data_IF_449506103428
#
_entry.id   IF_449506103428
#
_cell.length_a   1.000
_cell.length_b   1.000
_cell.length_c   1.000
_cell.angle_alpha   90.00
_cell.angle_beta   90.00
_cell.angle_gamma   90.00
#
_symmetry.space_group_name_H-M   'P 1'
#
loop_
_entity.id
_entity.type
_entity.pdbx_description
1 polymer ?
#
# COMPACT_ATOMS: atom_id res chain seq x y z
N UNK A 1 -27.57 -5.31 -7.33
CA UNK A 1 -26.77 -4.89 -6.03
C UNK A 1 -25.74 -4.14 -6.15
N UNK A 2 -24.53 -4.24 -6.75
CA UNK A 2 -23.65 -3.11 -7.25
C UNK A 2 -24.15 -1.55 -7.81
N UNK A 3 -25.18 -1.85 -8.93
CA UNK A 3 -25.37 -0.66 -8.97
C UNK A 3 -26.32 0.18 -8.38
N UNK A 4 -26.61 0.03 -6.87
CA UNK A 4 -27.80 0.32 -5.65
C UNK A 4 -26.46 0.69 -5.02
N UNK A 5 -25.52 0.30 -4.33
CA UNK A 5 -24.52 0.64 -3.97
C UNK A 5 -23.59 2.12 -4.65
N UNK A 6 -23.02 1.77 -5.85
CA UNK A 6 -22.29 2.91 -6.63
C UNK A 6 -23.31 3.93 -6.74
N UNK A 7 -24.79 4.01 -6.68
CA UNK A 7 -25.58 5.21 -6.86
C UNK A 7 -25.90 5.57 -5.37
N UNK A 8 -25.99 5.06 -4.34
CA UNK A 8 -25.79 5.47 -2.86
C UNK A 8 -24.13 6.31 -2.87
N UNK A 9 -23.08 5.51 -2.92
CA UNK A 9 -21.99 6.32 -2.67
C UNK A 9 -21.92 7.48 -3.64
N UNK A 10 -22.64 8.01 -4.53
CA UNK A 10 -22.19 8.84 -5.09
C UNK A 10 -23.40 10.00 -4.84
N UNK A 11 -24.40 9.36 -4.00
CA UNK A 11 -25.23 10.47 -2.87
C UNK A 11 -24.80 10.32 -2.21
N UNK A 12 -24.09 9.88 -1.37
CA UNK A 12 -23.36 10.18 -0.49
C UNK A 12 -22.40 11.05 0.02
N UNK A 13 -21.47 11.30 -1.40
CA UNK A 13 -20.39 11.96 -2.05
C UNK A 13 -20.91 13.05 -2.66
N UNK A 14 -22.56 13.17 -3.08
CA UNK A 14 -23.29 14.65 -3.40
C UNK A 14 -23.73 15.56 -2.14
N UNK A 15 -24.21 14.85 -1.22
CA UNK A 15 -24.48 15.21 0.18
C UNK A 15 -23.35 15.65 1.35
N UNK A 16 -22.08 15.55 0.70
CA UNK A 16 -20.69 15.71 1.62
C UNK A 16 -21.19 17.31 0.99
N UNK A 17 -20.68 18.43 2.59
CA UNK A 17 -20.74 19.28 1.32
C UNK A 17 -19.14 19.89 1.47
N UNK A 18 -19.03 20.73 0.06
CA UNK A 18 -18.00 20.73 -0.54
C UNK A 18 -17.04 21.58 0.37
N UNK A 19 -15.74 20.85 0.45
CA UNK A 19 -14.55 21.49 1.92
C UNK A 19 -14.11 22.63 0.83
N UNK A 20 -14.82 24.09 1.08
CA UNK A 20 -14.69 25.69 0.71
C UNK A 20 -12.91 25.87 1.41
N UNK A 21 -12.13 24.97 0.51
CA UNK A 21 -10.62 25.48 1.37
C UNK A 21 -10.44 27.02 1.18
N UNK A 22 -9.85 27.77 2.34
CA UNK A 22 -9.97 28.79 1.96
C UNK A 22 -8.70 28.84 0.52
N UNK A 23 -9.51 30.19 -0.23
CA UNK A 23 -8.21 30.06 -1.11
C UNK A 23 -6.72 30.87 -0.87
N UNK A 24 -6.12 29.83 -1.20
CA UNK A 24 -4.69 30.18 -1.05
C UNK A 24 -4.23 31.32 -1.52
N UNK A 25 -3.90 32.64 -0.69
CA UNK A 25 -3.68 34.15 -0.82
C UNK A 25 -2.54 33.76 -1.75
N UNK A 26 -2.64 34.37 -3.26
CA UNK A 26 -1.81 34.26 -3.88
C UNK A 26 -0.21 35.01 -4.13
N UNK A 27 -0.39 35.23 -2.71
CA UNK A 27 1.29 36.15 -2.43
C UNK A 27 1.69 35.69 -1.64
N UNK A 28 2.67 34.33 -1.94
CA UNK A 28 4.19 34.66 -1.16
C UNK A 28 4.92 33.67 -2.10
N UNK A 29 6.03 34.36 -2.79
CA UNK A 29 6.63 33.10 -3.50
C UNK A 29 7.71 32.50 -2.52
N UNK A 30 7.19 31.16 -2.46
CA UNK A 30 7.61 30.19 -1.75
C UNK A 30 8.16 29.55 -3.12
N UNK A 31 8.77 28.82 -2.85
CA UNK A 31 10.20 28.33 -3.47
C UNK A 31 9.27 27.41 -4.82
N UNK A 32 9.77 27.80 -6.27
CA UNK A 32 9.19 27.06 -7.53
C UNK A 32 8.82 25.80 -6.90
N UNK A 33 7.78 25.48 -7.72
CA UNK A 33 7.54 23.94 -7.25
C UNK A 33 8.11 22.89 -8.24
N UNK A 34 9.10 22.48 -7.51
CA UNK A 34 10.08 21.17 -7.98
C UNK A 34 9.48 20.14 -8.83
N UNK A 35 9.87 20.16 -9.95
CA UNK A 35 9.69 18.84 -10.83
C UNK A 35 9.59 17.50 -10.42
N UNK A 36 9.61 17.15 -10.35
CA UNK A 36 8.80 15.12 -9.72
C UNK A 36 10.31 14.40 -9.74
N UNK A 37 10.85 14.64 -11.30
CA UNK A 37 12.29 14.12 -11.30
C UNK A 37 13.23 15.36 -10.65
N UNK A 38 13.30 16.43 -10.16
CA UNK A 38 14.30 17.28 -9.07
C UNK A 38 14.01 16.60 -7.75
N UNK A 39 12.92 16.62 -7.25
CA UNK A 39 12.26 15.66 -5.68
C UNK A 39 13.28 14.35 -6.14
N UNK A 40 12.82 13.34 -6.87
CA UNK A 40 13.43 12.48 -6.75
C UNK A 40 14.83 12.23 -6.80
N UNK A 41 15.40 13.11 -7.27
CA UNK A 41 17.12 13.43 -7.78
C UNK A 41 17.37 13.86 -6.40
N UNK A 42 17.00 15.21 -5.74
CA UNK A 42 17.15 15.88 -4.48
C UNK A 42 16.79 15.02 -3.14
N UNK A 43 16.42 14.35 -3.02
CA UNK A 43 16.00 13.49 -1.59
C UNK A 43 16.00 11.83 -1.84
N UNK A 44 17.69 11.33 -1.97
CA UNK A 44 17.81 9.99 -2.27
C UNK A 44 17.02 9.26 -1.36
N UNK A 45 16.52 9.63 -0.01
CA UNK A 45 15.53 8.96 0.76
C UNK A 45 14.23 8.90 0.61
N UNK A 46 14.13 9.36 -0.17
CA UNK A 46 12.31 9.63 -0.54
C UNK A 46 12.21 8.75 -1.69
N UNK A 47 13.54 8.87 -2.55
CA UNK A 47 13.47 7.89 -3.58
C UNK A 47 13.81 6.49 -3.69
N UNK A 48 13.97 6.03 -2.24
CA UNK A 48 14.66 4.83 -1.73
C UNK A 48 13.28 4.21 -1.05
N UNK A 49 12.59 5.58 -0.48
CA UNK A 49 11.48 5.04 -0.01
C UNK A 49 10.19 4.72 -0.91
N UNK A 50 9.76 5.11 -2.02
CA UNK A 50 9.41 5.31 -3.14
C UNK A 50 9.84 3.53 -3.86
N UNK A 51 10.72 3.67 -4.02
CA UNK A 51 11.70 2.01 -4.71
C UNK A 51 10.73 0.90 -3.77
N UNK A 52 11.50 1.08 -2.43
CA UNK A 52 10.94 0.02 -1.58
C UNK A 52 9.52 0.07 -1.27
N UNK A 53 8.74 0.63 -1.11
CA UNK A 53 7.14 0.74 -1.39
C UNK A 53 6.51 0.28 -2.82
N UNK A 54 6.79 0.33 -4.24
CA UNK A 54 6.93 0.16 -5.04
C UNK A 54 6.88 -1.40 -5.66
N UNK A 55 8.00 -1.89 -4.75
CA UNK A 55 8.21 -2.92 -4.79
C UNK A 55 7.56 -4.16 -3.57
N UNK A 56 7.01 -3.16 -3.05
CA UNK A 56 6.42 -3.72 -1.74
C UNK A 56 4.71 -4.16 -2.19
N UNK A 57 4.58 -2.91 -2.50
CA UNK A 57 3.47 -3.41 -3.68
C UNK A 57 2.88 -4.21 -4.85
N UNK A 58 3.87 -4.37 -5.41
CA UNK A 58 4.43 -5.22 -6.70
C UNK A 58 4.10 -6.60 -5.62
N UNK A 59 4.76 -6.88 -4.42
CA UNK A 59 4.41 -8.09 -3.76
C UNK A 59 3.07 -8.06 -3.20
N UNK A 60 2.21 -7.25 -2.79
CA UNK A 60 1.16 -7.74 -2.34
C UNK A 60 -0.58 -7.12 -2.72
N UNK A 61 -0.16 -6.25 -3.55
CA UNK A 61 -1.08 -6.11 -4.57
C UNK A 61 -1.87 -7.80 -5.21
N UNK A 62 -0.65 -8.18 -6.04
CA UNK A 62 -0.79 -9.73 -6.52
C UNK A 62 -1.82 -10.98 -5.28
N UNK A 63 -1.42 -10.90 -4.19
CA UNK A 63 -1.96 -11.98 -3.09
C UNK A 63 -3.25 -11.33 -2.62
N UNK A 64 -4.02 -10.22 -2.69
CA UNK A 64 -5.51 -9.55 -2.85
C UNK A 64 -6.14 -10.01 -4.26
N UNK A 65 -5.62 -9.63 -5.29
CA UNK A 65 -6.02 -9.85 -6.81
C UNK A 65 -6.02 -11.18 -7.09
N UNK A 66 -5.11 -12.29 -7.15
CA UNK A 66 -5.05 -13.33 -6.86
C UNK A 66 -5.57 -14.58 -5.44
N UNK A 67 -5.69 -14.13 -4.53
CA UNK A 67 -6.51 -14.47 -3.56
C UNK A 67 -7.48 -15.79 -3.86
N UNK A 68 -8.10 -15.68 -4.92
CA UNK A 68 -9.44 -16.58 -5.31
C UNK A 68 -8.52 -17.22 -5.84
N UNK A 69 -7.42 -17.64 -6.83
CA UNK A 69 -6.61 -18.54 -6.95
C UNK A 69 -5.92 -19.19 -6.09
N UNK A 70 -5.57 -18.59 -4.95
CA UNK A 70 -4.76 -19.21 -4.07
C UNK A 70 -5.85 -20.12 -3.16
N UNK A 71 -7.13 -19.39 -2.97
CA UNK A 71 -8.47 -19.63 -1.68
C UNK A 71 -9.13 -21.27 -2.62
N UNK A 72 -9.33 -20.69 -4.00
CA UNK A 72 -9.67 -22.18 -5.34
C UNK A 72 -8.69 -23.10 -5.28
N UNK A 73 -7.53 -23.15 -5.36
CA UNK A 73 -6.05 -23.86 -5.00
C UNK A 73 -6.27 -24.90 -4.20
N UNK A 74 -6.86 -24.18 -2.98
CA UNK A 74 -6.58 -24.82 -1.43
C UNK A 74 -8.05 -25.81 -1.07
N UNK A 75 -8.82 -25.69 -2.36
CA UNK A 75 -10.31 -26.24 -1.87
C UNK A 75 -11.35 -25.63 -1.69
N UNK A 76 -11.15 -24.57 -1.45
CA UNK A 76 -12.12 -23.38 -0.93
C UNK A 76 -12.95 -23.07 -1.80
N UNK A 77 -14.16 -22.52 -1.28
CA UNK A 77 -15.54 -22.22 -1.92
C UNK A 77 -15.52 -21.04 -2.17
N UNK A 78 -16.62 -20.75 -3.24
CA UNK A 78 -16.83 -19.11 -3.40
C UNK A 78 -17.55 -17.90 -1.77
N UNK A 79 -18.00 -18.94 -1.31
CA UNK A 79 -18.50 -18.48 0.16
C UNK A 79 -17.39 -18.15 0.98
N UNK A 80 -15.90 -19.18 0.68
CA UNK A 80 -15.26 -19.20 1.70
C UNK A 80 -14.51 -17.88 1.55
N UNK A 81 -14.16 -17.76 0.17
CA UNK A 81 -14.21 -16.26 -0.25
C UNK A 81 -14.38 -15.20 0.18
N UNK A 82 -15.58 -15.06 0.04
CA UNK A 82 -16.32 -14.15 0.29
C UNK A 82 -16.53 -14.09 2.10
N UNK A 83 -16.57 -14.92 3.02
CA UNK A 83 -16.19 -15.12 4.22
C UNK A 83 -14.80 -14.28 4.50
N UNK A 84 -13.59 -14.33 3.89
CA UNK A 84 -12.14 -13.99 3.60
C UNK A 84 -11.80 -12.47 3.93
N UNK A 85 -12.89 -12.25 3.05
CA UNK A 85 -13.42 -10.61 2.63
C UNK A 85 -13.99 -9.94 2.99
N UNK A 86 -14.87 -10.61 3.80
CA UNK A 86 -15.68 -10.14 5.23
C UNK A 86 -14.97 -9.71 5.94
N UNK A 87 -13.86 -10.79 6.73
CA UNK A 87 -12.86 -10.69 7.66
C UNK A 87 -11.75 -9.68 7.16
N UNK A 88 -11.72 -9.56 6.03
CA UNK A 88 -10.34 -8.62 5.65
C UNK A 88 -10.83 -7.09 5.96
N UNK A 89 -12.19 -7.06 5.79
CA UNK A 89 -12.54 -5.56 5.58
C UNK A 89 -13.58 -5.21 7.19
N UNK A 90 -13.91 -6.30 8.00
CA UNK A 90 -13.88 -6.11 9.21
C UNK A 90 -12.67 -5.71 10.16
N UNK A 91 -11.88 -6.47 9.95
CA UNK A 91 -10.28 -5.67 10.44
C UNK A 91 -10.03 -4.48 10.23
N UNK A 92 -10.60 -3.70 8.93
CA UNK A 92 -9.65 -2.56 8.45
C UNK A 92 -10.20 -1.18 9.18
N UNK A 93 -11.14 -1.38 9.37
CA UNK A 93 -12.07 -0.07 10.48
C UNK A 93 -11.16 -0.36 11.72
N UNK A 94 -10.74 -1.47 12.24
CA UNK A 94 -10.13 -1.29 13.63
C UNK A 94 -8.72 -0.44 13.27
N UNK A 95 -8.15 -0.50 12.29
CA UNK A 95 -6.55 -0.46 11.62
C UNK A 95 -6.72 1.05 11.60
N UNK A 96 -7.74 1.78 10.66
CA UNK A 96 -8.23 3.17 10.66
C UNK A 96 -7.72 4.07 12.27
N UNK A 97 -8.68 3.21 13.14
CA UNK A 97 -8.77 3.90 14.28
C UNK A 97 -7.21 3.74 15.15
N UNK A 98 -6.48 2.76 15.06
CA UNK A 98 -5.21 2.28 15.55
C UNK A 98 -4.06 3.06 14.70
N UNK A 99 -4.49 3.66 13.90
CA UNK A 99 -3.33 4.21 12.80
C UNK A 99 -3.36 5.57 13.59
N UNK A 100 -3.67 6.49 13.65
CA UNK A 100 -2.69 7.46 14.46
C UNK A 100 -2.74 7.30 16.23
N UNK A 101 -2.77 6.43 16.59
CA UNK A 101 -1.85 6.49 17.85
C UNK A 101 -0.40 5.28 17.01
N UNK A 102 -0.49 4.73 16.10
CA UNK A 102 0.28 4.10 15.58
C UNK A 102 2.02 4.82 15.23
N UNK A 103 0.92 6.19 14.53
CA UNK A 103 1.51 7.19 13.79
C UNK A 103 2.45 8.19 14.75
N UNK A 104 1.51 8.16 16.15
CA UNK A 104 1.91 9.49 17.33
C UNK A 104 3.40 8.44 17.44
N UNK A 105 3.48 6.97 17.76
CA UNK A 105 4.28 6.34 18.38
C UNK A 105 5.86 6.14 17.70
N UNK A 106 5.16 5.59 16.36
CA UNK A 106 6.32 5.26 15.41
C UNK A 106 6.88 5.60 14.37
N UNK A 107 6.16 6.78 13.91
CA UNK A 107 6.33 7.74 12.93
C UNK A 107 6.14 7.08 11.59
N UNK A 108 6.08 8.03 10.23
CA UNK A 108 5.55 7.21 9.06
C UNK A 108 6.51 6.59 8.66
N UNK A 109 7.50 7.25 8.04
CA UNK A 109 8.73 6.18 7.93
C UNK A 109 8.84 4.76 8.23
N UNK A 110 9.05 4.57 9.37
CA UNK A 110 9.11 3.34 10.24
C UNK A 110 7.70 2.22 9.77
N UNK A 111 6.43 3.12 10.11
CA UNK A 111 5.29 2.49 9.57
C UNK A 111 5.36 1.94 8.38
N UNK A 112 5.87 2.53 7.38
CA UNK A 112 6.15 2.07 5.76
C UNK A 112 6.92 0.38 5.97
N UNK A 113 8.31 1.09 7.00
CA UNK A 113 8.93 -0.46 6.72
C UNK A 113 8.02 -1.54 7.51
N UNK A 114 7.28 -1.64 8.63
CA UNK A 114 6.40 -2.30 9.31
C UNK A 114 5.56 -3.03 8.30
N UNK A 115 4.71 -2.29 7.60
CA UNK A 115 3.68 -2.32 6.53
C UNK A 115 4.35 -3.38 5.40
N UNK A 116 5.99 -3.09 5.16
CA UNK A 116 6.15 -3.89 4.36
C UNK A 116 6.06 -5.17 4.54
N UNK A 117 6.67 -5.29 5.99
CA UNK A 117 7.47 -6.83 6.59
C UNK A 117 6.27 -7.66 6.96
N UNK A 118 4.86 -6.67 7.25
CA UNK A 118 3.50 -7.42 7.32
C UNK A 118 2.90 -8.07 6.33
N UNK A 119 3.20 -7.29 5.01
CA UNK A 119 2.96 -7.54 3.63
C UNK A 119 3.70 -9.14 3.68
N UNK A 120 4.76 -8.68 3.40
CA UNK A 120 5.69 -9.89 3.05
C UNK A 120 5.61 -11.40 3.84
N UNK A 121 5.01 -10.90 5.61
CA UNK A 121 4.78 -12.27 6.13
C UNK A 121 3.37 -12.81 5.81
N UNK A 122 2.77 -12.05 5.23
CA UNK A 122 1.32 -12.55 4.66
C UNK A 122 1.64 -13.32 3.83
N UNK A 123 2.35 -12.89 2.56
CA UNK A 123 2.73 -13.87 1.77
C UNK A 123 3.23 -14.71 2.01
N UNK A 124 4.36 -15.20 3.01
CA UNK A 124 4.88 -16.42 3.64
C UNK A 124 3.62 -16.91 4.62
N UNK A 125 3.17 -16.21 5.01
CA UNK A 125 1.96 -17.38 5.77
C UNK A 125 0.90 -17.85 4.82
N UNK A 126 0.52 -16.97 3.87
CA UNK A 126 -0.30 -17.87 2.47
C UNK A 126 0.74 -19.05 2.07
N UNK A 127 1.99 -18.88 1.58
CA UNK A 127 2.45 -19.95 1.31
C UNK A 127 2.16 -21.58 2.31
N UNK A 128 2.75 -21.00 3.29
CA UNK A 128 2.68 -21.80 4.80
C UNK A 128 1.61 -22.50 4.78
N UNK A 129 0.26 -21.76 4.52
CA UNK A 129 -1.17 -22.43 4.48
C UNK A 129 -1.59 -23.56 3.84
N UNK A 130 -2.10 -24.49 3.64
CA UNK A 130 -2.76 -25.23 3.41
C UNK A 130 -4.09 -25.63 3.71
N UNK A 131 -4.73 -25.47 4.06
CA UNK A 131 -6.07 -25.64 4.18
C UNK A 131 -6.98 -23.76 4.67
N UNK A 132 -8.16 -23.96 3.75
CA UNK A 132 -8.51 -22.22 4.06
C UNK A 132 -9.26 -21.69 5.45
N UNK A 133 -8.87 -22.47 6.59
CA UNK A 133 -8.50 -21.68 7.85
C UNK A 133 -7.35 -20.99 8.05
N UNK A 134 -6.21 -21.55 7.52
CA UNK A 134 -4.70 -20.40 7.18
C UNK A 134 -4.97 -18.99 6.42
N UNK A 135 -6.12 -19.38 5.70
CA UNK A 135 -6.17 -17.95 5.00
C UNK A 135 -6.94 -17.25 5.82
N UNK A 136 -8.05 -17.40 6.60
CA UNK A 136 -8.57 -16.76 7.48
C UNK A 136 -7.67 -16.16 8.83
N UNK A 137 -6.52 -17.03 9.46
CA UNK A 137 -5.73 -16.31 10.12
C UNK A 137 -4.63 -15.48 9.12
N UNK A 138 -4.32 -15.78 8.36
CA UNK A 138 -3.82 -14.68 7.22
C UNK A 138 -4.29 -13.14 6.99
N UNK A 139 -5.49 -13.38 7.09
CA UNK A 139 -5.91 -11.62 6.88
C UNK A 139 -5.88 -10.93 8.15
N UNK A 140 -5.63 -11.23 9.37
CA UNK A 140 -5.01 -9.89 10.62
C UNK A 140 -3.81 -9.53 10.00
N UNK A 141 -2.92 -9.82 9.07
CA UNK A 141 -1.74 -9.60 8.52
C UNK A 141 -1.68 -8.61 7.44
N UNK A 142 -2.86 -8.51 6.93
CA UNK A 142 -3.15 -8.03 5.41
C UNK A 142 -3.51 -6.32 6.35
N UNK A 143 -3.99 -6.49 7.77
CA UNK A 143 -4.61 -5.37 8.10
C UNK A 143 -3.28 -4.00 8.50
N UNK A 144 -2.23 -5.14 9.18
CA UNK A 144 -0.66 -4.33 9.56
C UNK A 144 -0.02 -4.00 8.31
N UNK A 145 -0.17 -4.62 6.90
CA UNK A 145 0.67 -4.83 5.87
C UNK A 145 -0.31 -3.09 5.21
N UNK A 146 -1.68 -3.53 4.52
CA UNK A 146 -1.84 -2.77 3.18
C UNK A 146 -2.76 -1.28 4.26
N UNK A 147 -3.59 -2.35 5.28
CA UNK A 147 -4.16 -0.83 5.99
C UNK A 147 -3.46 -0.16 6.51
N UNK A 148 -2.25 -0.10 7.25
CA UNK A 148 -1.50 0.84 7.69
C UNK A 148 -0.49 1.68 6.68
N UNK A 149 -0.39 0.51 5.40
CA UNK A 149 0.66 1.00 4.33
C UNK A 149 0.23 2.78 3.79
N UNK A 150 -1.04 2.32 3.23
CA UNK A 150 -1.89 3.81 2.56
C UNK A 150 -1.75 5.17 3.51
N UNK A 151 -2.28 4.67 4.41
CA UNK A 151 -2.30 6.03 5.19
C UNK A 151 -0.86 6.90 5.75
N UNK A 152 0.15 5.60 5.96
CA UNK A 152 1.67 5.69 6.16
C UNK A 152 2.41 6.70 5.33
N UNK A 153 2.12 6.01 4.00
CA UNK A 153 2.84 6.61 2.34
C UNK A 153 2.34 7.75 2.54
N UNK A 154 0.57 8.57 2.32
CA UNK A 154 0.30 9.67 2.29
C UNK A 154 0.83 10.53 3.41
N UNK A 155 1.43 10.33 5.13
CA UNK A 155 1.81 11.10 5.51
C UNK A 155 3.32 11.10 5.27
N UNK A 156 4.01 10.22 4.91
CA UNK A 156 5.74 10.00 4.72
C UNK A 156 5.55 11.00 3.55
N UNK A 157 4.91 10.63 2.62
CA UNK A 157 4.86 12.09 1.32
C UNK A 157 5.04 13.72 2.10
N UNK A 158 4.10 13.81 2.93
CA UNK A 158 3.49 14.85 3.42
C UNK A 158 4.72 15.60 4.21
N UNK A 159 5.13 14.84 4.64
CA UNK A 159 6.38 15.55 5.15
C UNK A 159 7.64 15.06 4.84
N UNK A 160 8.03 14.74 3.86
CA UNK A 160 8.81 14.44 3.29
C UNK A 160 9.27 15.69 1.98
N UNK A 161 8.02 16.25 1.37
CA UNK A 161 8.08 16.88 0.43
C UNK A 161 7.16 18.42 1.00
N UNK A 162 8.12 19.64 0.67
CA UNK A 162 7.37 21.01 0.95
C UNK A 162 6.14 20.84 0.66
N UNK A 163 4.83 22.33 1.32
CA UNK A 163 3.52 22.28 1.40
C UNK A 163 3.25 22.74 0.11
N UNK A 164 3.88 23.09 -0.80
CA UNK A 164 3.72 23.09 -2.56
C UNK A 164 3.02 22.31 -3.26
N UNK A 165 4.58 21.33 -2.83
CA UNK A 165 4.31 20.06 -3.88
C UNK A 165 3.94 18.65 -3.37
N UNK A 166 2.97 18.45 -2.16
CA UNK A 166 2.46 17.68 -1.30
C UNK A 166 1.69 16.29 -2.42
N UNK A 167 0.56 17.34 -2.84
CA UNK A 167 -0.39 17.17 -3.86
C UNK A 167 0.05 15.87 -5.38
N UNK A 168 1.54 16.96 -5.83
CA UNK A 168 2.27 16.42 -6.40
C UNK A 168 2.83 14.78 -6.32
N UNK A 169 3.73 15.01 -4.89
CA UNK A 169 4.32 13.89 -4.33
C UNK A 169 3.14 12.97 -4.25
N UNK A 170 2.41 13.17 -3.77
CA UNK A 170 1.15 12.24 -3.26
C UNK A 170 0.76 11.04 -4.83
N UNK A 171 0.59 12.15 -6.00
CA UNK A 171 0.37 11.53 -7.04
C UNK A 171 1.06 10.38 -7.74
N UNK A 172 2.54 11.29 -7.19
CA UNK A 172 3.66 10.39 -8.10
C UNK A 172 3.64 8.93 -6.66
N UNK A 173 3.26 9.15 -5.75
CA UNK A 173 3.27 7.92 -4.59
C UNK A 173 2.42 7.18 -5.03
N UNK A 174 1.15 7.33 -5.72
CA UNK A 174 0.14 6.83 -5.84
C UNK A 174 0.24 6.15 -7.05
N UNK A 175 1.03 6.99 -8.16
CA UNK A 175 1.13 6.24 -9.55
C UNK A 175 1.88 5.54 -9.22
N UNK A 176 3.06 5.33 -8.55
CA UNK A 176 4.49 4.12 -8.44
C UNK A 176 3.83 3.30 -7.64
N UNK A 177 3.52 3.33 -6.82
CA UNK A 177 2.68 2.17 -5.88
C UNK A 177 1.33 1.60 -6.45
N UNK A 178 0.30 2.05 -6.87
CA UNK A 178 -1.04 1.38 -6.73
C UNK A 178 -0.89 1.26 -8.37
N UNK A 179 -0.48 2.20 -9.20
CA UNK A 179 -0.64 1.89 -10.71
C UNK A 179 0.77 0.78 -11.04
N UNK A 180 1.70 1.06 -10.92
CA UNK A 180 3.04 0.93 -11.73
C UNK A 180 3.33 -0.25 -10.51
N UNK A 181 3.51 -0.77 -9.78
CA UNK A 181 3.47 -1.41 -8.81
C UNK A 181 2.43 -2.82 -9.04
N UNK A 182 0.98 -2.49 -9.14
CA UNK A 182 -0.30 -3.01 -9.21
C UNK A 182 0.35 -3.75 -10.75
N UNK A 183 0.15 -3.27 -11.59
CA UNK A 183 0.96 -3.34 -12.91
C UNK A 183 2.19 -4.21 -13.19
N UNK A 184 3.17 -4.02 -12.66
CA UNK A 184 4.30 -4.93 -12.23
C UNK A 184 4.32 -6.53 -11.37
N UNK A 185 3.30 -6.04 -10.42
CA UNK A 185 2.52 -7.36 -9.61
C UNK A 185 1.93 -8.35 -10.23
N UNK A 186 0.82 -7.28 -11.13
CA UNK A 186 -0.10 -8.60 -11.71
C UNK A 186 0.82 -9.34 -12.67
N UNK A 187 2.03 -8.48 -13.54
CA UNK A 187 2.10 -9.45 -14.77
C UNK A 187 3.19 -10.46 -13.92
N UNK A 188 3.76 -9.82 -13.06
CA UNK A 188 4.59 -10.93 -12.32
C UNK A 188 4.17 -12.12 -11.96
N UNK A 189 3.17 -12.04 -10.80
CA UNK A 189 2.32 -13.46 -10.39
C UNK A 189 1.30 -13.80 -11.46
N UNK A 190 0.55 -13.09 -12.64
CA UNK A 190 0.48 -13.92 -13.78
C UNK A 190 1.28 -15.35 -14.32
N UNK A 191 2.84 -14.48 -14.93
CA UNK A 191 3.61 -15.27 -15.38
C UNK A 191 3.82 -16.32 -14.41
N UNK A 192 4.45 -16.19 -13.13
CA UNK A 192 4.67 -17.17 -12.27
C UNK A 192 3.38 -18.29 -11.91
N UNK A 193 2.24 -17.89 -11.88
CA UNK A 193 0.83 -18.50 -11.82
C UNK A 193 1.23 -19.82 -12.71
N UNK A 194 1.06 -18.94 -14.45
CA UNK A 194 0.96 -20.09 -15.16
C UNK A 194 2.06 -20.89 -15.36
N UNK A 195 3.46 -20.96 -14.91
CA UNK A 195 4.51 -21.71 -14.93
C UNK A 195 4.38 -22.77 -13.66
N UNK A 196 4.03 -22.14 -12.42
CA UNK A 196 4.30 -23.46 -11.44
C UNK A 196 3.28 -22.96 -10.14
N UNK A 197 1.69 -22.03 -10.65
CA UNK A 197 0.69 -21.98 -10.08
C UNK A 197 1.23 -21.31 -8.81
N UNK A 198 0.23 -21.15 -7.59
CA UNK A 198 0.12 -20.20 -6.49
C UNK A 198 1.19 -20.27 -5.84
N UNK A 199 2.06 -20.86 -5.69
CA UNK A 199 3.09 -21.27 -4.77
C UNK A 199 4.59 -20.50 -5.56
N UNK A 200 4.37 -20.55 -7.00
CA UNK A 200 5.44 -19.92 -7.20
C UNK A 200 5.44 -18.06 -7.23
N UNK A 201 3.93 -18.05 -7.16
CA UNK A 201 3.34 -16.94 -6.99
C UNK A 201 3.59 -16.38 -6.12
N UNK A 202 3.76 -17.07 -4.65
CA UNK A 202 3.98 -16.50 -3.59
C UNK A 202 5.23 -16.21 -3.26
N UNK A 203 5.93 -17.45 -3.95
CA UNK A 203 7.63 -17.20 -3.68
C UNK A 203 8.21 -15.95 -4.41
N UNK A 204 7.69 -15.49 -5.52
CA UNK A 204 8.24 -14.23 -6.34
C UNK A 204 7.25 -13.08 -5.03
N UNK A 205 6.50 -13.01 -5.44
CA UNK A 205 5.76 -11.84 -3.91
C UNK A 205 6.81 -12.09 -2.66
N UNK A 206 7.03 -13.19 -2.13
CA UNK A 206 8.27 -13.26 -0.55
C UNK A 206 9.43 -12.38 -1.46
N UNK A 207 9.71 -12.29 -2.31
CA UNK A 207 11.46 -12.04 -2.81
C UNK A 207 11.24 -10.47 -3.16
N UNK A 208 10.02 -10.12 -3.64
CA UNK A 208 9.38 -8.42 -3.61
C UNK A 208 9.44 -8.22 -2.59
N UNK A 209 8.80 -8.23 -1.89
CA UNK A 209 8.48 -8.09 -0.39
C UNK A 209 9.76 -7.45 0.15
N UNK A 210 10.56 -9.36 0.53
CA UNK A 210 11.95 -8.81 1.34
C UNK A 210 12.89 -7.69 0.60
N UNK A 211 13.08 -7.78 -0.48
CA UNK A 211 13.52 -6.60 -1.50
C UNK A 211 12.85 -5.20 -1.13
N UNK A 212 11.23 -4.85 -1.07
CA UNK A 212 11.03 -4.05 -0.40
C UNK A 212 11.29 -3.26 0.46
N UNK A 213 10.56 -4.29 1.66
CA UNK A 213 11.34 -4.10 3.15
C UNK A 213 12.91 -3.16 3.27
N UNK A 214 13.72 -4.25 2.35
CA UNK A 214 14.85 -4.30 2.75
C UNK A 214 15.29 -2.55 2.33
N UNK A 215 15.03 -1.99 0.92
CA UNK A 215 14.95 -0.41 0.51
C UNK A 215 14.60 0.45 1.24
N UNK A 216 13.17 -0.23 1.53
CA UNK A 216 12.42 0.90 2.83
C UNK A 216 13.43 1.55 4.15
N UNK A 217 13.79 0.11 4.52
CA UNK A 217 14.38 0.07 5.38
C UNK A 217 16.36 0.92 5.42
N UNK A 218 16.34 0.66 4.24
CA UNK A 218 17.65 1.65 4.00
C UNK A 218 17.27 2.83 3.37
N UNK A 219 16.40 3.32 3.11
CA UNK A 219 15.84 4.70 3.31
C UNK A 219 15.30 5.24 4.14
N UNK A 220 14.93 4.35 5.93
CA UNK A 220 15.05 5.18 6.79
C UNK A 220 16.25 5.38 7.34
N UNK A 221 17.80 4.81 6.89
CA UNK A 221 18.66 4.87 7.60
C UNK A 221 19.63 6.13 6.58
N UNK A 222 19.34 6.16 5.31
CA UNK A 222 19.53 7.15 4.40
C UNK A 222 19.37 8.68 5.12
N UNK A 223 19.89 9.41 5.72
CA UNK A 223 19.71 10.97 6.57
C UNK A 223 19.46 11.68 4.83
N UNK A 224 17.78 11.55 5.36
CA UNK A 224 17.51 12.80 4.98
C UNK A 224 18.43 14.07 4.91
N UNK A 225 18.95 14.59 3.70
CA UNK A 225 19.83 15.97 3.53
C UNK A 225 17.88 16.88 3.37
N UNK A 226 17.92 17.03 4.72
CA UNK A 226 17.50 18.24 4.80
C UNK A 226 17.89 19.33 3.96
N UNK A 227 17.34 19.60 3.05
CA UNK A 227 17.25 21.10 1.84
C UNK A 227 17.13 22.17 3.22
N UNK A 228 17.62 22.98 3.92
CA UNK A 228 17.49 24.08 4.18
C UNK A 228 17.43 24.97 3.29
#
# INVERSE_FOLDING_TARGET
THVVLVAAEIALVATYPPYRGRPRARDAEGPKPQSALALLRSNPSFTLMLAGVLLSLTAVLPLSNFLVNVVTSRGGTDADLGLAMFVMGAFELPTAFLFPRLLHRFGSGRLLVLSAVFGTLKAVALLCTFNYAGVLLAQPLQLLGYGLFTPASVYFVNESVPEADRVRGQTVMMVASNGMGGMLGGLLAGWTLDMGGANWMLAACIACGCAGAALCWAALRCPARRTV
#
